data_IF_785433962718
#
_entry.id   IF_785433962718
#
_cell.length_a   1.000
_cell.length_b   1.000
_cell.length_c   1.000
_cell.angle_alpha   90.00
_cell.angle_beta   90.00
_cell.angle_gamma   90.00
#
_symmetry.space_group_name_H-M   'P 1'
#
loop_
_entity.id
_entity.type
_entity.pdbx_description
1 polymer ?
#
# COMPACT_ATOMS: atom_id res chain seq x y z
N UNK A 1 11.02 -15.00 -5.45
CA UNK A 1 9.34 -14.58 -5.47
C UNK A 1 9.04 -13.37 -4.66
N UNK A 2 8.82 -12.13 -4.91
CA UNK A 2 8.75 -11.29 -3.96
C UNK A 2 7.05 -10.73 -3.49
N UNK A 3 6.72 -10.86 -2.45
CA UNK A 3 4.92 -10.49 -2.37
C UNK A 3 4.82 -9.15 -2.07
N UNK A 4 4.54 -9.11 -2.58
CA UNK A 4 3.30 -7.24 -2.33
C UNK A 4 2.01 -7.02 -2.05
N UNK A 5 1.99 -6.30 -0.77
CA UNK A 5 0.60 -5.83 -0.56
C UNK A 5 0.37 -4.66 -0.85
N UNK A 6 -0.97 -4.31 -1.48
CA UNK A 6 -1.13 -2.99 -1.48
C UNK A 6 -2.30 -2.61 -0.59
N UNK A 7 -2.22 -0.92 0.04
CA UNK A 7 -2.89 -0.77 0.56
C UNK A 7 -3.70 0.91 0.37
N UNK A 8 -5.11 0.85 0.27
CA UNK A 8 -5.52 1.89 -0.47
C UNK A 8 -6.77 2.20 -0.26
N UNK A 9 -7.25 3.30 -0.41
CA UNK A 9 -8.68 3.31 -0.34
C UNK A 9 -9.78 3.23 -1.66
N UNK A 10 -10.64 2.80 -1.47
CA UNK A 10 -11.78 2.49 -2.53
C UNK A 10 -11.76 3.53 -3.42
N UNK A 11 -11.62 4.76 -2.98
CA UNK A 11 -12.21 5.99 -3.78
C UNK A 11 -10.54 6.15 -4.69
N UNK A 12 -9.69 5.48 -4.14
CA UNK A 12 -8.48 5.92 -5.44
C UNK A 12 -7.93 4.09 -5.94
N UNK A 13 -9.30 3.32 -6.61
CA UNK A 13 -9.42 2.57 -7.00
C UNK A 13 -8.60 2.28 -8.23
N UNK A 14 -9.02 3.69 -9.51
CA UNK A 14 -8.38 3.47 -10.19
C UNK A 14 -6.43 3.38 -10.42
N UNK A 15 -6.25 4.47 -9.56
CA UNK A 15 -4.80 4.31 -9.53
C UNK A 15 -4.71 3.27 -8.92
N UNK A 16 -4.67 2.48 -8.00
CA UNK A 16 -4.38 1.05 -7.96
C UNK A 16 -4.47 0.15 -8.90
N UNK A 17 -5.59 0.20 -10.16
CA UNK A 17 -5.97 -0.57 -11.18
C UNK A 17 -4.24 -0.27 -11.99
N UNK A 18 -4.49 1.14 -12.70
CA UNK A 18 -3.13 1.41 -13.20
C UNK A 18 -1.82 0.77 -12.37
N UNK A 19 -1.65 1.02 -11.42
CA UNK A 19 -0.57 0.81 -10.97
C UNK A 19 -0.07 -1.55 -11.37
N UNK A 20 -1.32 -2.15 -10.84
CA UNK A 20 -1.56 -3.49 -11.35
C UNK A 20 -1.69 -4.03 -12.42
N UNK A 21 -1.90 -3.02 -13.35
CA UNK A 21 -1.93 -2.58 -15.28
C UNK A 21 -0.08 -2.99 -15.08
N UNK A 22 0.58 -2.38 -14.56
CA UNK A 22 1.97 -1.95 -15.13
C UNK A 22 2.81 -2.99 -14.40
N UNK A 23 2.39 -3.74 -13.57
CA UNK A 23 3.00 -4.46 -12.72
C UNK A 23 2.72 -5.95 -13.34
N UNK A 24 1.69 -6.19 -14.14
CA UNK A 24 1.11 -7.51 -14.59
C UNK A 24 2.49 -8.31 -15.23
N UNK A 25 3.25 -7.94 -16.04
CA UNK A 25 4.14 -8.75 -16.94
C UNK A 25 5.71 -9.23 -16.00
N UNK A 26 5.39 -7.83 -14.72
CA UNK A 26 6.02 -8.80 -13.46
C UNK A 26 5.33 -10.13 -12.88
N UNK A 27 4.24 -10.09 -12.48
CA UNK A 27 3.54 -11.08 -11.85
C UNK A 27 3.37 -12.58 -13.23
N UNK A 28 3.06 -11.59 -14.33
CA UNK A 28 3.56 -13.14 -15.74
C UNK A 28 4.71 -14.01 -15.37
N UNK A 29 5.43 -13.12 -15.06
CA UNK A 29 7.06 -13.95 -15.42
C UNK A 29 7.39 -14.62 -14.05
N UNK A 30 6.47 -14.32 -12.75
CA UNK A 30 6.42 -15.32 -11.53
C UNK A 30 7.75 -14.23 -10.49
N UNK A 31 7.85 -13.47 -11.14
CA UNK A 31 8.76 -12.09 -10.36
C UNK A 31 8.49 -11.81 -9.10
N UNK A 32 6.83 -11.71 -8.92
CA UNK A 32 6.06 -11.13 -7.60
C UNK A 32 4.92 -11.54 -7.74
N UNK A 33 4.12 -11.91 -6.65
CA UNK A 33 3.02 -11.63 -6.06
C UNK A 33 2.40 -10.63 -5.55
N UNK A 34 1.28 -9.91 -5.83
CA UNK A 34 1.03 -9.15 -5.60
C UNK A 34 -0.65 -9.57 -4.77
N UNK A 35 -0.89 -8.34 -3.90
CA UNK A 35 -2.46 -8.59 -3.01
C UNK A 35 -2.50 -7.64 -2.66
N UNK A 36 -4.23 -7.34 -2.55
CA UNK A 36 -4.81 -5.94 -2.00
C UNK A 36 -6.49 -6.74 -1.92
N UNK A 37 -7.43 -6.11 -1.26
CA UNK A 37 -8.43 -6.28 -0.63
C UNK A 37 -9.59 -6.71 -1.59
N UNK A 38 -9.51 -6.49 -2.85
CA UNK A 38 -10.44 -6.90 -3.93
C UNK A 38 -10.42 -8.45 -4.33
N UNK A 39 -8.88 -8.91 -3.58
CA UNK A 39 -8.80 -10.58 -3.79
C UNK A 39 -9.95 -11.19 -2.65
N UNK A 40 -9.95 -10.62 -1.62
CA UNK A 40 -10.76 -11.33 -0.32
C UNK A 40 -12.33 -12.28 -1.40
N UNK A 41 -12.34 -13.79 -0.94
CA UNK A 41 -13.74 -14.52 -1.17
C UNK A 41 -14.41 -14.34 -0.22
N UNK A 42 -15.58 -13.65 -0.61
CA UNK A 42 -16.88 -13.25 0.07
C UNK A 42 -16.83 -15.00 0.91
N UNK A 43 -17.56 -14.30 2.20
CA UNK A 43 -17.74 -15.47 3.43
C UNK A 43 -16.16 -15.86 4.17
N UNK A 44 -14.89 -15.18 3.95
CA UNK A 44 -13.74 -15.36 4.76
C UNK A 44 -13.97 -14.39 5.91
N UNK A 45 -12.86 -14.70 7.18
CA UNK A 45 -12.75 -13.54 8.09
C UNK A 45 -12.00 -12.52 6.99
N UNK A 46 -12.28 -11.66 6.61
CA UNK A 46 -11.56 -10.31 6.10
C UNK A 46 -10.37 -9.85 6.89
N UNK A 47 -10.57 -9.58 8.06
CA UNK A 47 -9.54 -9.19 8.98
C UNK A 47 -8.03 -10.50 9.29
N UNK A 48 -8.22 -11.63 9.22
CA UNK A 48 -7.52 -12.30 9.38
C UNK A 48 -6.93 -12.34 8.11
N UNK A 49 -7.73 -12.36 6.96
CA UNK A 49 -6.51 -12.47 5.56
C UNK A 49 -5.98 -11.84 5.45
N UNK A 50 -6.38 -10.13 5.39
CA UNK A 50 -5.37 -8.87 5.42
C UNK A 50 -4.50 -8.96 6.05
N UNK A 51 -4.43 -9.45 7.59
CA UNK A 51 -3.47 -9.24 8.37
C UNK A 51 -2.42 -10.58 7.74
N UNK A 52 -2.77 -11.52 7.75
CA UNK A 52 -2.07 -12.92 7.08
C UNK A 52 -1.32 -12.54 5.86
N UNK A 53 -1.62 -11.81 5.02
CA UNK A 53 -1.15 -11.36 3.53
C UNK A 53 -0.06 -10.33 3.82
N UNK A 54 -0.54 -9.10 4.58
CA UNK A 54 0.27 -8.57 5.23
C UNK A 54 1.59 -8.62 5.47
N UNK A 55 1.30 -9.71 6.86
CA UNK A 55 2.96 -10.28 7.64
C UNK A 55 3.29 -11.13 6.71
N UNK A 56 2.68 -12.10 5.52
CA UNK A 56 3.48 -12.58 4.52
C UNK A 56 3.87 -11.80 3.58
N UNK A 57 4.04 -10.55 3.38
CA UNK A 57 4.66 -9.44 2.21
C UNK A 57 6.41 -9.39 2.74
N UNK A 58 7.08 -9.10 1.84
CA UNK A 58 8.28 -8.87 1.58
C UNK A 58 8.33 -7.11 1.02
N UNK A 59 7.23 -6.65 0.56
CA UNK A 59 6.89 -5.07 0.05
C UNK A 59 5.83 -4.84 -0.05
N UNK A 60 5.59 -3.76 1.12
CA UNK A 60 4.56 -2.92 1.27
C UNK A 60 4.15 -1.93 0.74
N UNK A 61 3.31 -1.65 0.40
CA UNK A 61 2.87 -0.04 -0.95
C UNK A 61 1.35 -0.16 -0.03
N UNK A 62 2.04 1.64 0.76
CA UNK A 62 0.72 2.48 0.89
C UNK A 62 0.81 3.31 -0.08
N UNK A 63 -0.41 3.69 -0.65
CA UNK A 63 -0.81 4.24 -1.72
C UNK A 63 -2.15 5.42 -1.36
N UNK A 64 -1.25 6.50 -0.09
CA UNK A 64 -1.40 7.80 0.34
C UNK A 64 -2.32 8.46 -0.18
N UNK A 65 -3.35 8.95 -0.10
CA UNK A 65 -4.42 10.02 -0.75
C UNK A 65 -5.56 10.47 0.93
N UNK A 66 -6.13 11.66 0.92
CA UNK A 66 -7.09 12.00 1.80
C UNK A 66 -7.74 11.14 2.21
N UNK A 67 -8.10 10.27 1.33
CA UNK A 67 -9.34 9.34 1.64
C UNK A 67 -8.56 8.10 2.19
N UNK A 68 -7.07 7.93 1.84
CA UNK A 68 -6.67 6.52 2.76
C UNK A 68 -6.47 7.24 4.07
N UNK A 69 -6.35 8.44 4.45
CA UNK A 69 -5.73 8.75 5.73
C UNK A 69 -7.28 9.06 6.25
N UNK A 70 -8.64 8.91 5.53
CA UNK A 70 -9.97 9.56 6.14
C UNK A 70 -10.84 8.20 6.89
N UNK A 71 -10.08 6.98 5.67
CA UNK A 71 -11.07 5.77 6.21
C UNK A 71 -11.46 4.62 6.87
N UNK A 72 -10.25 5.46 8.67
CA UNK A 72 -9.83 5.29 9.38
C UNK A 72 -8.07 4.78 8.89
N UNK A 73 -7.32 4.93 9.73
CA UNK A 73 -5.64 4.16 9.57
C UNK A 73 -6.21 2.46 9.47
N UNK A 74 -6.30 2.04 8.18
CA UNK A 74 -7.93 0.95 7.97
C UNK A 74 -6.92 -0.58 8.78
N UNK A 75 -6.40 -0.62 9.51
CA UNK A 75 -6.33 -0.81 10.84
C UNK A 75 -5.13 -0.59 11.80
N UNK A 76 -5.26 0.37 12.98
CA UNK A 76 -4.54 0.96 13.29
C UNK A 76 -3.08 -0.13 13.66
N UNK A 77 -4.04 -1.50 13.71
CA UNK A 77 -2.55 -2.78 13.84
C UNK A 77 -2.06 -2.99 12.66
N UNK A 78 -2.42 -2.78 11.56
CA UNK A 78 -2.03 -3.80 9.86
C UNK A 78 -1.15 -2.38 9.69
N UNK A 79 -1.05 -1.31 9.37
CA UNK A 79 -0.02 0.32 9.50
C UNK A 79 0.59 0.08 10.31
N UNK A 80 0.89 0.09 12.29
CA UNK A 80 1.50 -0.37 12.89
C UNK A 80 2.72 -2.04 12.75
N UNK A 81 1.79 -3.39 12.24
CA UNK A 81 2.42 -4.25 11.03
C UNK A 81 3.20 -4.09 10.73
N UNK A 82 2.97 -3.14 9.56
CA UNK A 82 3.74 -2.76 8.53
C UNK A 82 4.74 -1.92 8.74
N UNK A 83 5.11 -1.33 9.33
CA UNK A 83 5.73 0.17 10.18
C UNK A 83 6.52 -1.43 11.13
N UNK A 84 6.13 -1.71 11.47
CA UNK A 84 6.92 -2.37 12.79
C UNK A 84 8.45 -3.56 11.76
N UNK A 85 7.80 -4.02 11.02
CA UNK A 85 7.90 -5.44 9.67
C UNK A 85 9.17 -4.41 8.78
N UNK A 86 8.86 -3.35 8.69
CA UNK A 86 9.69 -2.56 7.91
C UNK A 86 10.94 -2.11 8.96
N UNK A 87 11.43 -1.56 9.85
CA UNK A 87 11.82 -1.23 11.31
C UNK A 87 12.38 -2.62 11.30
N UNK A 88 11.91 -3.60 11.67
CA UNK A 88 12.57 -4.81 11.76
C UNK A 88 13.77 -5.35 10.66
N UNK A 89 13.45 -5.19 9.25
CA UNK A 89 14.11 -5.18 7.94
C UNK A 89 13.19 -6.72 7.44
N UNK A 90 12.12 -7.03 8.03
CA UNK A 90 11.23 -8.22 7.10
C UNK A 90 10.30 -7.80 5.92
N UNK A 91 10.16 -6.57 5.81
CA UNK A 91 9.39 -5.55 5.04
C UNK A 91 9.93 -4.24 4.57
N UNK A 92 9.72 -4.44 3.08
CA UNK A 92 10.00 -2.81 3.19
C UNK A 92 8.76 -2.05 2.65
N UNK A 93 8.15 -0.90 3.35
CA UNK A 93 7.05 -0.32 3.99
C UNK A 93 7.52 0.93 2.88
N UNK A 94 6.85 0.91 1.94
CA UNK A 94 6.99 2.11 0.60
C UNK A 94 5.33 3.34 0.35
N UNK A 95 5.20 4.30 0.83
CA UNK A 95 4.27 4.90 0.68
C UNK A 95 4.60 5.80 -0.83
N UNK A 96 3.22 6.14 -0.78
CA UNK A 96 2.84 6.35 -2.20
C UNK A 96 2.25 7.32 -2.75
N UNK A 97 2.50 8.43 -3.00
CA UNK A 97 1.53 9.69 -3.03
C UNK A 97 0.73 9.59 -4.11
N UNK A 98 -0.55 9.60 -3.72
CA UNK A 98 -1.23 9.66 -5.12
C UNK A 98 -2.06 11.27 -5.06
N UNK A 99 -3.00 11.46 -4.00
CA UNK A 99 -3.04 12.92 -3.97
C UNK A 99 -2.69 13.43 -3.04
N UNK A 100 -2.95 15.05 -2.73
CA UNK A 100 -3.01 16.14 -1.94
C UNK A 100 -3.51 15.79 -0.46
N UNK A 101 -2.59 15.73 0.49
CA UNK A 101 -3.08 15.03 2.24
C UNK A 101 -1.99 15.90 3.07
N UNK A 102 -2.08 15.36 4.26
CA UNK A 102 -1.56 15.88 5.54
C UNK A 102 -0.99 14.51 6.02
N UNK A 103 -0.37 13.55 5.35
CA UNK A 103 0.41 12.55 5.60
C UNK A 103 1.67 12.99 6.26
N UNK A 104 1.94 13.93 5.88
CA UNK A 104 3.52 14.54 5.89
C UNK A 104 3.59 15.40 7.18
N UNK A 105 2.12 15.16 8.45
CA UNK A 105 1.78 16.55 9.16
C UNK A 105 1.67 15.30 10.44
N UNK A 106 1.61 14.34 10.35
CA UNK A 106 0.96 13.32 11.54
C UNK A 106 1.62 11.58 10.69
N UNK A 107 2.79 11.20 11.84
CA UNK A 107 2.72 9.80 11.59
C UNK A 107 4.35 9.51 11.28
N UNK A 108 4.53 7.72 11.65
CA UNK A 108 5.69 7.44 11.62
C UNK A 108 5.99 7.04 9.62
N UNK A 109 5.16 7.43 8.84
CA UNK A 109 5.26 6.97 7.81
C UNK A 109 6.20 8.51 6.94
N UNK A 110 5.89 9.65 7.72
CA UNK A 110 6.98 10.48 7.49
C UNK A 110 8.26 10.91 7.34
N UNK A 111 9.13 9.28 8.26
CA UNK A 111 10.45 9.47 8.34
C UNK A 111 10.69 8.32 7.44
N UNK A 112 9.79 7.95 6.42
CA UNK A 112 10.14 7.19 5.23
C UNK A 112 10.13 7.71 4.22
N UNK A 113 10.92 7.46 3.02
CA UNK A 113 11.04 8.38 1.63
C UNK A 113 9.78 8.09 1.21
N UNK A 114 9.27 8.54 0.55
CA UNK A 114 7.81 8.32 -0.14
C UNK A 114 8.21 8.24 -1.55
N UNK A 115 7.49 7.62 -2.56
CA UNK A 115 7.14 8.25 -3.63
C UNK A 115 5.92 8.78 -4.15
N UNK A 116 5.77 9.73 -5.30
CA UNK A 116 6.79 9.97 -6.26
C UNK A 116 7.83 11.03 -5.95
N UNK A 117 9.14 11.22 -6.37
CA UNK A 117 10.19 11.85 -5.68
C UNK A 117 9.49 13.50 -5.39
N UNK A 118 10.36 13.68 -3.77
CA UNK A 118 9.99 15.19 -3.47
C UNK A 118 8.34 14.71 -2.52
N UNK A 119 7.74 13.39 -2.74
CA UNK A 119 6.45 13.10 -2.25
C UNK A 119 5.38 13.50 -2.86
N UNK A 120 5.67 14.73 -4.36
CA UNK A 120 5.10 15.30 -5.22
C UNK A 120 3.85 14.20 -5.67
N UNK A 121 2.53 14.57 -5.12
CA UNK A 121 1.21 13.55 -5.29
C UNK A 121 0.96 13.33 -6.96
N UNK A 122 0.98 11.83 -7.43
CA UNK A 122 0.55 11.28 -8.39
C UNK A 122 -0.63 12.48 -9.33
N UNK A 123 -1.91 12.83 -9.01
CA UNK A 123 -2.28 13.65 -9.04
C UNK A 123 -1.92 15.04 -9.84
N UNK A 124 -0.58 15.17 -9.75
CA UNK A 124 -0.24 16.65 -9.65
C UNK A 124 0.92 16.70 -11.13
N UNK A 125 0.89 15.34 -11.62
CA UNK A 125 2.15 15.08 -12.63
C UNK A 125 0.93 15.27 -13.47
N UNK A 126 1.68 15.76 -14.88
CA UNK A 126 1.14 16.07 -15.85
C UNK A 126 1.45 14.51 -17.24
N UNK A 127 0.43 14.45 -17.95
CA UNK A 127 0.66 12.68 -18.64
C UNK A 127 2.12 13.37 -19.57
#
# INVERSE_FOLDING_TARGET
MAKIFISYAHKDEDHKNALTEHLSPLVRTGLIEEWNDRKLVPGTNWANEISENLQNSTIILFLISSSFLDSDYCIEVEAQTALKMHKEGKAQLIPVILRPSMWNKNSDLSELQALPTDAKPITKWDD
#
